data_IF_834379005706
#
_entry.id   IF_834379005706
#
_cell.length_a   1.000
_cell.length_b   1.000
_cell.length_c   1.000
_cell.angle_alpha   90.00
_cell.angle_beta   90.00
_cell.angle_gamma   90.00
#
_symmetry.space_group_name_H-M   'P 1'
#
loop_
_entity.id
_entity.type
_entity.pdbx_description
1 polymer ?
#
# COMPACT_ATOMS: atom_id res chain seq x y z
N UNK A 1 -14.25 -3.85 12.27
CA UNK A 1 -14.09 -4.78 13.78
C UNK A 1 -12.51 -4.62 13.80
N UNK A 2 -12.33 -4.81 15.35
CA UNK A 2 -11.01 -5.13 15.83
C UNK A 2 -10.61 -6.61 15.61
N UNK A 3 -9.12 -6.99 15.59
CA UNK A 3 -8.65 -8.22 15.92
C UNK A 3 -7.63 -8.28 16.95
N UNK A 4 -7.36 -8.89 17.91
CA UNK A 4 -6.35 -8.73 18.77
C UNK A 4 -4.96 -9.96 18.34
N UNK A 5 -4.13 -8.91 18.18
CA UNK A 5 -2.81 -9.78 17.92
C UNK A 5 -1.71 -9.52 18.32
N UNK A 6 -0.69 -10.45 19.18
CA UNK A 6 0.02 -10.32 20.58
C UNK A 6 0.10 -9.00 21.29
N UNK A 7 -1.34 -8.90 21.58
CA UNK A 7 -2.13 -7.64 22.09
C UNK A 7 -2.29 -6.65 22.15
N UNK A 8 -2.39 -6.32 20.27
CA UNK A 8 -2.47 -4.81 19.57
C UNK A 8 -3.83 -5.27 19.09
N UNK A 9 -5.16 -4.54 19.53
CA UNK A 9 -6.56 -4.67 19.04
C UNK A 9 -6.11 -3.70 17.58
N UNK A 10 -5.82 -4.67 16.32
CA UNK A 10 -5.71 -4.27 14.88
C UNK A 10 -7.19 -3.72 14.08
N UNK A 11 -7.42 -2.49 14.33
CA UNK A 11 -8.45 -2.28 13.69
C UNK A 11 -8.96 -2.32 11.75
N UNK A 12 -9.45 -3.57 11.56
CA UNK A 12 -10.02 -4.18 10.05
C UNK A 12 -11.38 -3.70 9.72
N UNK A 13 -11.06 -3.35 8.01
CA UNK A 13 -12.40 -3.12 7.08
C UNK A 13 -12.89 -4.28 6.41
N UNK A 14 -13.37 -5.11 5.92
CA UNK A 14 -14.02 -5.96 4.96
C UNK A 14 -15.06 -6.10 4.07
N UNK A 15 -14.69 -5.92 2.91
CA UNK A 15 -15.59 -5.91 1.87
C UNK A 15 -15.73 -7.37 1.41
N UNK A 16 -16.80 -7.44 1.09
CA UNK A 16 -17.59 -8.79 0.31
C UNK A 16 -17.26 -10.00 1.06
N UNK A 17 -16.71 -11.29 -0.17
CA UNK A 17 -16.49 -12.74 0.44
C UNK A 17 -15.99 -13.71 -0.72
N UNK A 18 -15.34 -14.43 -0.43
CA UNK A 18 -14.74 -15.47 -0.70
C UNK A 18 -13.10 -15.11 -0.77
N UNK A 19 -12.69 -15.53 -2.45
CA UNK A 19 -10.74 -15.43 -2.46
C UNK A 19 -10.77 -14.32 -1.53
N UNK A 20 -9.26 -14.19 -0.34
CA UNK A 20 -8.48 -13.54 0.13
C UNK A 20 -7.58 -12.58 -0.47
N UNK A 21 -8.05 -10.92 -0.60
CA UNK A 21 -6.98 -10.21 -1.39
C UNK A 21 -7.01 -9.09 0.25
N UNK A 22 -5.50 -8.98 1.30
CA UNK A 22 -5.20 -8.20 1.91
C UNK A 22 -4.38 -6.99 1.26
N UNK A 23 -4.60 -6.17 1.54
CA UNK A 23 -4.35 -4.82 1.39
C UNK A 23 -3.72 -3.36 2.64
N UNK A 24 -2.64 -3.50 2.18
CA UNK A 24 -1.78 -2.91 3.22
C UNK A 24 -1.18 -1.02 2.87
N UNK A 25 -2.12 -0.43 3.49
CA UNK A 25 -1.74 1.12 3.06
C UNK A 25 -0.13 2.06 3.31
N UNK A 26 -0.09 2.73 2.99
CA UNK A 26 1.27 3.41 3.10
C UNK A 26 1.56 3.71 4.49
N UNK A 27 2.46 4.54 5.08
CA UNK A 27 3.00 5.59 6.36
C UNK A 27 2.12 6.79 6.32
N UNK A 28 1.75 6.85 7.53
CA UNK A 28 0.88 8.39 7.47
C UNK A 28 -0.68 8.47 6.98
N UNK A 29 -1.07 7.29 6.93
CA UNK A 29 -2.69 7.20 6.10
C UNK A 29 -3.39 5.64 6.95
N UNK A 30 -4.32 5.75 6.68
CA UNK A 30 -4.72 4.14 6.57
C UNK A 30 -6.25 3.19 6.07
N UNK A 31 -6.53 2.36 6.12
CA UNK A 31 -7.27 1.45 5.18
C UNK A 31 -8.27 2.30 4.29
N UNK A 32 -8.78 3.45 4.38
CA UNK A 32 -9.41 4.39 3.34
C UNK A 32 -8.39 4.74 2.32
N UNK A 33 -6.97 4.66 2.34
CA UNK A 33 -6.52 4.70 1.27
C UNK A 33 -6.43 3.62 0.21
N UNK A 34 -6.08 2.46 1.03
CA UNK A 34 -6.34 1.46 -0.50
C UNK A 34 -7.86 0.83 -0.45
N UNK A 35 -8.51 0.93 0.19
CA UNK A 35 -10.33 0.91 0.04
C UNK A 35 -10.30 1.51 -0.94
N UNK A 36 -9.96 3.23 -0.96
CA UNK A 36 -10.79 4.15 -2.18
C UNK A 36 -9.56 3.42 -3.11
N UNK A 37 -8.64 3.38 -3.74
CA UNK A 37 -8.15 3.00 -4.88
C UNK A 37 -8.48 1.48 -5.22
N UNK A 38 -8.74 0.41 -4.18
CA UNK A 38 -9.22 -0.73 -5.05
C UNK A 38 -10.61 -1.55 -5.01
N UNK A 39 -11.81 -0.84 -3.91
CA UNK A 39 -13.20 -1.34 -4.29
C UNK A 39 -13.62 -0.76 -5.99
N UNK A 40 -13.26 0.42 -6.22
CA UNK A 40 -13.76 0.10 -7.70
C UNK A 40 -13.37 -1.15 -8.62
N UNK A 41 -12.19 -1.67 -8.67
CA UNK A 41 -11.22 -2.69 -9.45
C UNK A 41 -12.53 -3.68 -8.94
N UNK A 42 -13.29 -3.70 -7.77
CA UNK A 42 -13.77 -5.06 -7.22
C UNK A 42 -15.56 -4.55 -7.84
N UNK A 43 -15.98 -3.45 -8.28
CA UNK A 43 -16.95 -3.20 -8.28
C UNK A 43 -17.60 -4.21 -9.31
N UNK A 44 -17.36 -4.67 -10.43
CA UNK A 44 -17.71 -5.61 -11.53
C UNK A 44 -17.32 -7.17 -11.13
N UNK A 45 -16.43 -7.38 -10.16
CA UNK A 45 -15.42 -8.86 -9.62
C UNK A 45 -15.70 -8.77 -8.51
N UNK A 46 -16.87 -9.94 -8.50
CA UNK A 46 -17.68 -10.62 -6.95
C UNK A 46 -16.68 -12.03 -6.65
N UNK A 47 -16.52 -12.00 -5.78
CA UNK A 47 -16.12 -13.71 -5.34
C UNK A 47 -14.65 -13.15 -4.76
N UNK A 48 -14.39 -12.07 -4.34
CA UNK A 48 -13.12 -11.67 -3.59
C UNK A 48 -13.64 -10.67 -2.37
N UNK A 49 -13.15 -11.28 -1.14
CA UNK A 49 -12.99 -10.76 0.54
C UNK A 49 -11.63 -9.52 0.66
N UNK A 50 -11.93 -8.92 0.23
CA UNK A 50 -10.89 -7.74 0.38
C UNK A 50 -11.42 -7.54 2.23
N UNK A 51 -9.51 -7.28 2.69
CA UNK A 51 -9.40 -7.14 3.76
C UNK A 51 -8.49 -6.01 4.12
N UNK A 52 -8.81 -4.77 4.45
CA UNK A 52 -8.01 -3.98 5.22
C UNK A 52 -7.67 -3.40 6.26
N UNK A 53 -6.59 -3.63 6.69
CA UNK A 53 -6.43 -3.33 8.23
C UNK A 53 -5.60 -1.71 8.12
N UNK A 54 -5.93 -0.96 9.55
CA UNK A 54 -4.83 -0.30 9.97
C UNK A 54 -3.88 -0.68 10.31
N UNK A 55 -2.59 -0.06 9.89
CA UNK A 55 -1.26 -0.88 10.38
C UNK A 55 -0.94 0.00 11.77
N UNK A 56 -0.20 -0.66 12.97
CA UNK A 56 -0.01 -0.07 13.99
C UNK A 56 0.70 1.51 13.81
N UNK A 57 0.24 1.99 14.55
CA UNK A 57 -0.30 3.75 14.96
C UNK A 57 -0.37 4.45 14.08
N UNK A 58 -1.24 3.96 12.81
CA UNK A 58 -2.13 4.43 12.48
C UNK A 58 -3.54 4.47 12.17
N UNK A 59 -4.64 5.13 11.56
CA UNK A 59 -6.00 4.97 11.72
C UNK A 59 -6.56 4.71 13.13
N UNK A 60 -7.02 3.44 13.46
CA UNK A 60 -7.81 2.59 14.68
C UNK A 60 -6.96 2.23 15.86
N UNK A 61 -5.77 1.32 14.83
CA UNK A 61 -4.91 0.64 15.55
C UNK A 61 -3.39 1.45 16.49
N UNK A 62 -3.71 1.44 17.53
CA UNK A 62 -2.89 2.03 18.47
C UNK A 62 -1.25 1.42 18.45
N UNK A 63 -0.51 2.22 18.34
CA UNK A 63 1.01 1.60 18.64
C UNK A 63 1.40 1.66 20.06
N UNK A 64 1.43 0.60 20.53
CA UNK A 64 2.18 0.40 21.84
C UNK A 64 3.75 0.97 21.94
N UNK A 65 3.99 0.98 23.18
CA UNK A 65 5.01 1.50 23.96
C UNK A 65 6.65 0.29 23.84
N UNK A 66 6.28 -0.88 23.47
CA UNK A 66 6.82 -1.83 23.31
C UNK A 66 7.19 -1.69 21.82
N UNK A 67 6.48 -1.15 20.84
CA UNK A 67 6.82 -1.40 19.70
C UNK A 67 8.53 -0.40 19.33
N UNK A 68 9.33 -1.01 18.21
CA UNK A 68 10.49 -0.83 18.08
C UNK A 68 10.73 -0.09 16.96
N UNK A 69 9.80 -1.11 15.76
CA UNK A 69 10.32 -0.96 14.18
C UNK A 69 9.53 -1.52 13.55
N UNK A 70 10.07 -1.80 11.80
CA UNK A 70 9.50 -2.69 10.96
C UNK A 70 8.91 -3.63 11.25
N UNK A 71 9.95 -4.86 12.48
CA UNK A 71 9.76 -5.75 12.42
C UNK A 71 8.57 -6.36 13.29
N UNK A 72 8.58 -4.69 14.37
CA UNK A 72 7.36 -5.31 14.99
C UNK A 72 5.92 -5.45 13.98
N UNK A 73 6.03 -4.21 13.53
CA UNK A 73 4.55 -4.08 12.66
C UNK A 73 4.36 -5.53 11.83
N UNK A 74 5.87 -6.03 11.00
CA UNK A 74 5.11 -7.17 10.54
C UNK A 74 5.01 -8.46 10.76
N UNK A 75 5.61 -9.00 12.49
CA UNK A 75 4.86 -9.36 13.01
C UNK A 75 3.23 -9.31 13.19
N UNK A 76 2.63 -8.31 13.78
CA UNK A 76 1.29 -8.36 13.49
C UNK A 76 0.51 -8.45 12.32
N UNK A 77 1.28 -8.23 11.04
CA UNK A 77 0.31 -8.26 9.90
C UNK A 77 0.31 -9.93 9.51
N UNK A 78 1.69 -10.70 9.85
CA UNK A 78 1.78 -12.20 10.13
C UNK A 78 0.77 -12.74 11.07
N UNK A 79 0.53 -12.28 11.85
CA UNK A 79 -0.74 -12.97 13.03
C UNK A 79 -1.66 -12.49 12.82
N UNK A 80 -1.86 -11.41 12.30
CA UNK A 80 -3.38 -10.74 11.15
C UNK A 80 -3.43 -12.31 10.20
N UNK A 81 -2.35 -12.68 9.19
CA UNK A 81 -3.13 -13.37 8.03
C UNK A 81 -3.20 -14.70 8.91
N UNK A 82 -2.81 -14.85 9.61
CA UNK A 82 -2.88 -16.28 10.70
C UNK A 82 -4.51 -16.41 11.05
N UNK A 83 -4.60 -15.07 11.77
CA UNK A 83 -5.87 -15.09 12.27
C UNK A 83 -7.27 -14.95 11.33
N UNK A 84 -6.82 -14.08 10.18
CA UNK A 84 -8.53 -13.67 9.20
C UNK A 84 -7.88 -14.59 8.30
N UNK A 85 -7.14 -15.06 7.48
CA UNK A 85 -6.93 -15.80 6.24
C UNK A 85 -7.01 -17.43 6.78
N UNK A 86 -6.63 -17.75 7.63
CA UNK A 86 -5.57 -19.04 8.19
C UNK A 86 -4.72 -19.52 7.08
N UNK A 87 -4.76 -20.92 6.30
CA UNK A 87 -4.21 -21.54 5.60
C UNK A 87 -5.06 -21.11 4.29
N UNK A 88 -5.28 -20.35 3.82
CA UNK A 88 -6.00 -20.23 2.28
C UNK A 88 -4.78 -19.32 1.48
N UNK A 89 -4.61 -19.51 0.39
CA UNK A 89 -3.96 -19.05 -0.44
C UNK A 89 -4.28 -17.22 -0.65
N UNK A 90 -4.14 -16.44 -0.71
CA UNK A 90 -4.27 -14.66 -0.87
C UNK A 90 -3.45 -14.04 -1.64
N UNK A 91 -4.10 -13.00 -2.15
CA UNK A 91 -3.58 -11.75 -2.96
C UNK A 91 -3.50 -10.87 -1.86
N UNK A 92 -1.83 -10.29 -2.03
CA UNK A 92 -1.29 -9.43 -1.08
C UNK A 92 -1.34 -7.88 -2.24
N UNK A 93 -1.91 -6.59 -1.48
CA UNK A 93 -1.74 -5.49 -2.21
C UNK A 93 -0.65 -4.81 -1.10
N UNK A 94 0.61 -4.34 -1.56
CA UNK A 94 0.84 -2.84 -0.67
C UNK A 94 1.09 -1.56 -1.45
N UNK A 95 0.42 -0.85 -0.42
CA UNK A 95 1.18 0.81 -0.55
C UNK A 95 2.24 1.69 -0.04
N UNK A 96 3.48 1.64 -0.76
CA UNK A 96 4.62 2.50 0.03
C UNK A 96 5.28 1.52 1.29
N UNK A 97 5.30 2.03 2.65
CA UNK A 97 5.65 1.56 3.40
C UNK A 97 4.91 -0.01 3.60
N UNK A 98 3.40 -0.12 3.24
CA UNK A 98 2.68 -1.14 3.20
C UNK A 98 3.07 -2.53 1.99
N UNK A 99 3.66 -1.86 0.75
CA UNK A 99 4.80 -2.70 -0.07
C UNK A 99 5.72 -3.60 0.47
N UNK A 100 6.47 -2.41 1.06
CA UNK A 100 7.90 -2.91 2.14
C UNK A 100 7.33 -4.07 2.81
N UNK A 101 6.16 -4.09 3.79
CA UNK A 101 5.67 -5.27 4.46
C UNK A 101 5.17 -6.83 3.20
N UNK A 102 4.43 -6.11 2.05
CA UNK A 102 3.99 -7.06 1.71
C UNK A 102 5.17 -8.15 1.13
N UNK A 103 6.12 -7.54 0.66
CA UNK A 103 7.49 -8.13 0.47
C UNK A 103 8.10 -9.09 1.19
N UNK A 104 7.97 -8.69 2.32
CA UNK A 104 8.54 -9.43 3.76
C UNK A 104 7.81 -10.90 3.87
N UNK A 105 6.05 -10.79 3.49
CA UNK A 105 5.07 -11.51 3.65
C UNK A 105 5.88 -12.52 2.65
N UNK A 106 5.29 -11.90 1.38
CA UNK A 106 5.50 -12.94 0.16
C UNK A 106 6.99 -14.02 0.49
N UNK A 107 7.85 -12.72 1.13
CA UNK A 107 9.62 -13.76 1.03
C UNK A 107 9.55 -14.83 2.50
N UNK A 108 8.79 -14.65 3.48
CA UNK A 108 8.47 -15.53 4.47
C UNK A 108 7.18 -16.69 3.96
N UNK A 109 6.70 -16.33 3.09
CA UNK A 109 5.30 -17.59 3.13
C UNK A 109 4.81 -17.71 1.37
N UNK A 110 5.84 -17.94 0.65
CA UNK A 110 5.75 -17.60 -0.61
C UNK A 110 4.55 -18.27 -0.73
N UNK A 111 4.34 -19.65 -0.71
CA UNK A 111 3.17 -20.50 -1.35
C UNK A 111 2.49 -20.29 -0.51
N UNK A 112 2.02 -19.52 0.18
CA UNK A 112 0.43 -18.50 0.30
C UNK A 112 0.54 -17.67 -0.07
N UNK A 113 1.27 -16.72 -0.87
CA UNK A 113 0.84 -15.40 -1.54
C UNK A 113 0.50 -16.06 -2.85
N UNK A 114 -0.65 -15.96 -3.11
CA UNK A 114 -1.51 -16.10 -4.52
C UNK A 114 -0.36 -15.35 -5.59
N UNK A 115 -1.09 -13.79 -5.15
CA UNK A 115 -0.49 -12.88 -6.11
C UNK A 115 -0.21 -11.67 -5.21
N UNK A 116 0.83 -10.97 -5.97
CA UNK A 116 2.02 -9.68 -5.35
C UNK A 116 1.99 -8.72 -5.84
N UNK A 117 1.13 -7.40 -5.32
CA UNK A 117 1.22 -5.87 -5.65
C UNK A 117 1.36 -5.27 -5.24
N UNK A 118 2.91 -4.20 -5.79
CA UNK A 118 3.41 -3.17 -5.39
C UNK A 118 3.41 -1.99 -5.69
N UNK A 119 2.86 -0.67 -4.95
CA UNK A 119 2.32 0.24 -5.49
C UNK A 119 3.23 1.21 -4.72
N UNK A 120 3.85 2.32 -5.44
CA UNK A 120 4.91 2.79 -4.78
C UNK A 120 6.37 2.20 -4.22
N UNK A 121 6.57 0.82 -4.46
CA UNK A 121 7.43 0.84 -3.22
C UNK A 121 8.67 1.41 -3.43
N UNK A 122 9.37 0.97 -1.71
CA UNK A 122 10.56 1.63 -1.97
C UNK A 122 11.49 0.53 -2.24
N UNK A 123 12.62 0.67 -3.11
CA UNK A 123 13.51 0.05 -3.80
C UNK A 123 14.33 -0.95 -2.62
N UNK A 124 15.62 -1.34 -2.86
CA UNK A 124 16.56 -1.46 -2.04
C UNK A 124 17.43 0.01 -1.24
N UNK A 125 17.62 0.84 -1.71
CA UNK A 125 17.63 2.37 -1.34
C UNK A 125 16.26 3.29 -2.54
N UNK A 126 16.09 4.49 -1.65
CA UNK A 126 15.86 5.51 -2.28
C UNK A 126 16.68 6.25 -3.07
N UNK A 127 16.54 5.69 -4.61
CA UNK A 127 17.27 6.66 -6.09
C UNK A 127 16.46 7.17 -6.75
N UNK A 128 17.43 8.51 -7.55
CA UNK A 128 16.98 9.35 -8.27
C UNK A 128 15.61 9.46 -7.90
N UNK A 129 15.11 10.16 -6.72
CA UNK A 129 14.01 10.83 -6.34
C UNK A 129 13.77 12.42 -6.67
N UNK A 130 12.57 12.25 -7.61
CA UNK A 130 12.62 13.46 -8.06
C UNK A 130 12.44 15.02 -6.89
N UNK A 131 12.65 16.18 -7.02
CA UNK A 131 11.90 16.72 -6.35
C UNK A 131 10.50 17.05 -6.73
N UNK A 132 9.64 17.09 -5.71
CA UNK A 132 7.97 17.15 -5.84
C UNK A 132 7.93 18.81 -6.19
N UNK A 133 7.10 18.48 -7.41
CA UNK A 133 6.15 19.22 -8.54
C UNK A 133 5.01 18.91 -8.86
N UNK A 134 4.25 20.46 -8.82
CA UNK A 134 2.77 20.24 -9.23
C UNK A 134 3.14 20.27 -10.66
N UNK A 135 2.44 19.09 -11.42
CA UNK A 135 2.63 18.93 -12.61
C UNK A 135 0.82 19.12 -13.39
N UNK A 136 0.17 19.19 -12.92
CA UNK A 136 -1.25 19.59 -13.50
C UNK A 136 -2.27 20.38 -12.13
N UNK A 137 -2.60 20.81 -12.57
CA UNK A 137 -3.53 21.54 -11.51
C UNK A 137 -4.78 22.85 -12.22
N UNK A 138 -5.03 23.18 -10.72
CA UNK A 138 -6.03 24.62 -11.40
C UNK A 138 -5.39 25.28 -9.90
N UNK A 139 -5.25 26.95 -10.15
CA UNK A 139 -5.21 28.22 -9.57
C UNK A 139 -6.50 27.88 -8.30
N UNK A 140 -6.23 27.50 -6.76
CA UNK A 140 -7.20 28.02 -6.01
C UNK A 140 -8.16 26.24 -5.79
N UNK A 141 -7.69 25.40 -6.43
CA UNK A 141 -8.45 24.18 -5.95
C UNK A 141 -8.20 23.53 -4.90
N UNK A 142 -7.30 24.29 -3.66
CA UNK A 142 -7.40 23.66 -2.91
C UNK A 142 -7.74 24.60 -1.48
N UNK A 143 -8.59 25.33 -2.28
CA UNK A 143 -8.72 26.87 -1.09
C UNK A 143 -10.42 26.21 -0.40
N UNK A 144 -11.01 25.92 -0.57
CA UNK A 144 -11.96 24.69 0.28
C UNK A 144 -11.24 23.83 1.20
N UNK A 145 -9.71 23.71 1.73
CA UNK A 145 -9.32 22.85 2.64
C UNK A 145 -8.81 23.45 3.51
N UNK A 146 -8.87 23.49 4.66
CA UNK A 146 -8.22 23.88 5.94
C UNK A 146 -6.51 24.24 5.07
N UNK A 147 -5.95 25.11 6.12
CA UNK A 147 -4.80 25.68 5.83
C UNK A 147 -3.59 24.09 5.78
N UNK A 148 -3.68 23.73 6.98
CA UNK A 148 -2.79 22.52 7.47
C UNK A 148 -3.67 21.22 6.20
N UNK A 149 -4.67 20.68 5.94
CA UNK A 149 -5.05 19.88 4.52
C UNK A 149 -4.98 20.34 3.57
N UNK A 150 -4.36 21.78 3.33
CA UNK A 150 -3.52 22.53 1.63
C UNK A 150 -2.68 22.06 2.04
N UNK A 151 -1.58 22.41 2.85
CA UNK A 151 -0.37 22.04 2.43
C UNK A 151 -0.05 19.89 2.49
N UNK A 152 -0.65 19.43 3.13
CA UNK A 152 -0.70 18.04 2.73
C UNK A 152 -0.96 17.55 1.73
N UNK A 153 -2.21 18.58 1.37
CA UNK A 153 -2.61 18.00 -0.15
C UNK A 153 -1.63 18.30 -1.51
N UNK A 154 -0.71 19.46 -1.21
CA UNK A 154 -0.30 19.55 -2.08
C UNK A 154 0.96 18.80 -2.29
N UNK A 155 1.42 18.52 -0.76
CA UNK A 155 2.82 17.63 -0.78
C UNK A 155 2.85 16.09 -1.17
N UNK A 156 1.24 15.65 -1.07
CA UNK A 156 0.53 14.45 -1.71
C UNK A 156 0.92 13.95 -3.40
N UNK A 157 -0.10 15.32 -3.61
CA UNK A 157 -0.69 14.83 -4.82
C UNK A 157 0.39 16.07 -5.77
N UNK A 158 0.70 15.22 -6.96
CA UNK A 158 1.24 15.90 -8.05
C UNK A 158 0.46 16.72 -9.31
N UNK A 159 -0.78 16.06 -9.22
CA UNK A 159 -1.85 16.84 -9.88
C UNK A 159 -3.08 17.12 -8.85
N UNK A 160 -3.37 18.11 -9.21
CA UNK A 160 -4.20 19.16 -8.53
C UNK A 160 -5.92 19.90 -8.86
N UNK A 161 -6.82 18.45 -9.07
CA UNK A 161 -7.75 18.84 -9.65
C UNK A 161 -8.93 19.01 -8.40
N UNK A 162 -10.36 19.55 -8.86
CA UNK A 162 -11.58 19.17 -8.13
C UNK A 162 -11.45 17.70 -7.47
N UNK A 163 -11.38 16.59 -8.43
CA UNK A 163 -11.10 15.25 -7.89
C UNK A 163 -10.26 14.74 -7.45
N UNK A 164 -9.57 15.26 -6.84
CA UNK A 164 -7.92 14.73 -6.59
C UNK A 164 -8.46 15.28 -4.34
N UNK A 165 -9.24 16.80 -4.88
CA UNK A 165 -9.27 17.55 -3.52
C UNK A 165 -10.62 16.46 -2.89
N UNK A 166 -11.30 16.52 -3.47
CA UNK A 166 -12.09 15.03 -3.34
C UNK A 166 -11.89 14.14 -2.64
N UNK A 167 -11.17 13.37 -3.35
CA UNK A 167 -10.46 12.25 -3.09
C UNK A 167 -9.55 12.06 -1.81
N UNK A 168 -8.53 13.26 -1.75
CA UNK A 168 -7.82 13.64 -0.44
C UNK A 168 -8.88 13.94 0.45
N UNK A 169 -10.59 14.24 0.78
CA UNK A 169 -11.07 14.35 1.49
C UNK A 169 -11.60 13.61 2.00
N UNK A 170 -12.06 12.16 1.15
CA UNK A 170 -12.66 10.58 1.62
C UNK A 170 -11.83 10.01 2.11
N UNK A 171 -10.75 10.05 1.13
CA UNK A 171 -9.10 8.68 1.87
C UNK A 171 -8.02 9.38 2.36
N UNK A 172 -7.59 10.45 2.64
CA UNK A 172 -6.52 10.16 3.13
C UNK A 172 -6.64 11.57 4.31
N UNK A 173 -7.08 12.91 3.89
CA UNK A 173 -7.75 13.47 4.96
C UNK A 173 -8.04 13.22 6.37
N UNK A 174 -8.77 12.00 6.40
CA UNK A 174 -9.58 11.46 7.90
C UNK A 174 -8.31 10.89 8.73
N UNK A 175 -7.49 10.38 7.70
CA UNK A 175 -6.63 9.46 8.72
C UNK A 175 -5.16 10.35 9.27
N UNK A 176 -5.30 11.76 8.82
CA UNK A 176 -4.16 12.41 9.70
C UNK A 176 -4.23 12.78 11.34
N UNK A 177 -5.59 13.05 11.95
CA UNK A 177 -5.73 13.37 12.97
C UNK A 177 -5.46 11.47 13.93
N UNK A 178 -5.28 11.00 12.88
CA UNK A 178 -5.14 9.15 13.69
C UNK A 178 -3.48 9.25 13.61
N UNK A 179 -3.34 9.96 13.40
CA UNK A 179 -1.46 8.74 13.06
C UNK A 179 -0.99 9.44 14.62
N UNK A 180 -0.24 8.58 15.11
CA UNK A 180 0.13 8.55 16.27
C UNK A 180 2.07 9.18 15.63
N UNK A 181 2.35 10.36 15.73
CA UNK A 181 3.35 10.86 15.27
C UNK A 181 4.62 10.54 15.69
N UNK A 182 4.61 10.25 16.84
CA UNK A 182 5.86 10.16 17.89
C UNK A 182 5.89 8.30 17.59
N UNK A 183 4.87 7.66 17.26
CA UNK A 183 5.30 6.35 16.98
C UNK A 183 5.45 6.19 15.35
N UNK A 184 5.51 6.92 14.67
CA UNK A 184 5.69 6.64 13.49
C UNK A 184 7.30 6.90 13.15
N UNK A 185 7.66 8.31 14.43
CA UNK A 185 9.36 8.37 13.91
C UNK A 185 10.07 7.49 14.86
N UNK A 186 9.26 6.21 15.61
CA UNK A 186 9.82 5.27 16.02
C UNK A 186 10.03 4.27 14.78
N UNK A 187 9.17 4.19 14.30
CA UNK A 187 9.00 2.98 13.04
C UNK A 187 10.24 3.58 12.40
N UNK A 188 10.27 4.87 11.69
CA UNK A 188 10.70 5.34 10.84
C UNK A 188 12.59 5.36 11.37
N UNK A 189 13.01 5.43 12.62
CA UNK A 189 14.27 5.10 12.81
C UNK A 189 14.59 3.89 12.85
N UNK A 190 13.75 2.88 12.65
CA UNK A 190 14.07 1.41 12.34
C UNK A 190 13.14 0.89 11.45
N UNK A 191 13.03 1.44 10.06
CA UNK A 191 12.05 1.26 8.99
C UNK A 191 12.91 -0.09 8.53
N UNK A 192 13.91 -0.17 7.94
CA UNK A 192 14.50 -1.64 8.11
C UNK A 192 14.49 -2.17 8.67
N UNK A 193 13.78 -4.04 7.83
CA UNK A 193 13.80 -5.16 8.77
C UNK A 193 15.36 -5.61 9.40
N UNK A 194 15.57 -5.96 10.24
CA UNK A 194 16.62 -6.91 10.74
C UNK A 194 16.86 -7.93 10.36
N UNK A 195 16.68 -8.64 9.85
CA UNK A 195 16.41 -9.89 8.55
C UNK A 195 15.99 -9.20 7.16
N UNK A 196 17.26 -8.68 6.53
CA UNK A 196 17.03 -8.47 5.12
C UNK A 196 16.29 -9.19 4.24
N UNK A 197 15.53 -8.70 3.55
CA UNK A 197 14.89 -9.27 3.08
C UNK A 197 15.40 -10.21 1.78
N UNK A 198 14.65 -11.86 1.71
CA UNK A 198 16.34 -12.41 1.07
C UNK A 198 16.45 -12.43 -0.20
N UNK A 199 17.79 -12.30 -0.68
CA UNK A 199 17.86 -11.97 -1.73
C UNK A 199 18.14 -13.68 -2.64
N UNK A 200 17.52 -14.59 -1.99
CA UNK A 200 17.99 -16.16 -2.01
C UNK A 200 17.14 -17.04 -3.06
N UNK A 201 15.65 -16.52 -3.01
CA UNK A 201 14.67 -17.30 -3.92
C UNK A 201 13.50 -16.25 -4.82
N UNK A 202 13.44 -16.35 -6.22
CA UNK A 202 12.64 -14.96 -6.65
C UNK A 202 11.11 -15.75 -6.47
N UNK A 203 9.92 -15.01 -5.93
CA UNK A 203 8.81 -15.14 -6.02
C UNK A 203 8.22 -15.28 -7.49
N UNK A 204 7.57 -16.98 -6.99
CA UNK A 204 7.70 -17.53 -8.33
C UNK A 204 5.83 -17.24 -9.20
N UNK A 205 4.89 -16.18 -8.29
CA UNK A 205 3.57 -15.74 -8.37
C UNK A 205 3.79 -14.82 -9.77
N UNK A 206 2.51 -14.60 -9.74
CA UNK A 206 2.32 -13.09 -10.35
C UNK A 206 2.21 -12.27 -9.44
N UNK A 207 2.94 -11.36 -10.51
CA UNK A 207 3.28 -10.03 -9.64
C UNK A 207 3.14 -8.75 -10.46
N UNK A 208 2.66 -7.75 -9.77
CA UNK A 208 2.61 -6.08 -10.36
C UNK A 208 3.36 -5.03 -9.46
N UNK A 209 3.76 -4.20 -10.08
CA UNK A 209 4.94 -2.99 -10.01
C UNK A 209 4.41 -1.74 -10.17
N UNK A 210 3.83 -0.64 -9.89
CA UNK A 210 3.66 0.34 -9.72
C UNK A 210 4.01 1.19 -9.28
N UNK A 211 5.11 2.19 -10.17
CA UNK A 211 5.69 3.53 -9.96
C UNK A 211 5.44 4.74 -10.26
N UNK A 212 5.16 5.90 -9.40
CA UNK A 212 4.71 7.33 -9.97
C UNK A 212 5.79 7.36 -10.58
N UNK A 213 5.74 8.41 -11.86
CA UNK A 213 7.12 8.75 -12.73
C UNK A 213 7.72 10.11 -11.92
N UNK A 214 6.55 11.01 -10.62
CA UNK A 214 7.00 11.93 -10.49
C UNK A 214 6.77 11.53 -9.08
N UNK A 215 7.30 10.57 -8.42
CA UNK A 215 6.86 9.85 -7.28
C UNK A 215 8.50 10.89 -6.41
N UNK A 216 8.20 11.70 -5.40
CA UNK A 216 9.27 12.67 -5.15
C UNK A 216 9.19 11.92 -3.50
N UNK A 217 8.87 10.58 -3.16
CA UNK A 217 8.94 9.88 -1.67
C UNK A 217 9.93 9.33 -1.97
N UNK A 218 10.07 8.37 -3.00
CA UNK A 218 10.53 6.70 -2.85
C UNK A 218 11.27 6.64 -4.62
N UNK A 219 10.73 7.71 -5.31
CA UNK A 219 11.13 7.49 -6.58
C UNK A 219 10.71 6.38 -7.52
N UNK A 220 10.94 6.40 -8.90
CA UNK A 220 10.64 5.52 -10.01
C UNK A 220 11.82 4.28 -9.80
N UNK A 221 13.20 4.79 -10.05
CA UNK A 221 14.41 3.94 -10.31
C UNK A 221 14.27 2.41 -9.37
N UNK A 222 14.20 3.03 -7.89
CA UNK A 222 14.49 1.72 -7.12
C UNK A 222 13.43 0.45 -7.46
N UNK A 223 12.37 1.12 -7.64
CA UNK A 223 11.24 0.32 -8.27
C UNK A 223 11.47 -1.00 -9.33
N UNK A 224 12.40 -0.23 -10.17
CA UNK A 224 12.60 -1.02 -11.55
C UNK A 224 13.76 -2.36 -11.13
N UNK A 225 14.70 -1.76 -10.33
CA UNK A 225 15.48 -3.35 -9.61
C UNK A 225 14.72 -5.10 -9.02
N UNK A 226 13.58 -4.11 -8.53
CA UNK A 226 13.40 -5.43 -7.96
C UNK A 226 12.36 -6.34 -9.15
N UNK A 227 11.89 -5.73 -10.09
CA UNK A 227 11.71 -6.86 -11.58
C UNK A 227 12.60 -8.12 -11.50
N UNK A 228 13.90 -8.35 -11.52
CA UNK A 228 14.38 -9.33 -11.43
C UNK A 228 13.71 -10.48 -9.79
N UNK A 229 13.45 -9.58 -9.07
CA UNK A 229 13.08 -10.97 -8.11
C UNK A 229 11.55 -11.33 -8.24
N UNK A 230 11.11 -10.65 -9.10
CA UNK A 230 9.32 -11.04 -9.53
C UNK A 230 9.45 -11.57 -11.17
N UNK A 231 10.28 -12.57 -11.35
CA UNK A 231 9.73 -13.19 -12.85
C UNK A 231 8.70 -13.09 -13.38
N UNK A 232 7.64 -13.32 -13.56
CA UNK A 232 6.23 -13.11 -13.34
C UNK A 232 5.90 -11.65 -12.97
N UNK A 233 6.59 -10.65 -13.22
CA UNK A 233 6.06 -9.41 -12.61
C UNK A 233 5.64 -8.53 -14.26
N UNK A 234 4.50 -7.57 -14.22
CA UNK A 234 4.07 -6.76 -14.69
C UNK A 234 4.47 -5.38 -13.70
N UNK A 235 5.39 -4.24 -14.82
CA UNK A 235 6.20 -3.67 -14.54
C UNK A 235 6.06 -2.18 -15.25
N UNK A 236 5.18 -1.15 -14.54
CA UNK A 236 4.90 0.18 -15.17
C UNK A 236 5.30 1.48 -14.35
N UNK A 237 5.47 2.16 -15.28
CA UNK A 237 5.63 3.45 -14.90
C UNK A 237 4.86 4.54 -14.98
N UNK A 238 4.02 5.06 -14.12
CA UNK A 238 3.07 6.08 -14.64
C UNK A 238 3.52 7.31 -14.81
N UNK A 239 3.28 7.80 -15.70
CA UNK A 239 3.14 9.49 -16.07
C UNK A 239 1.90 10.29 -14.80
N UNK A 240 2.28 11.80 -15.08
CA UNK A 240 1.03 12.27 -13.83
C UNK A 240 1.17 11.33 -13.20
N UNK A 241 2.37 10.80 -12.19
CA UNK A 241 1.65 10.16 -10.78
C UNK A 241 2.65 10.29 -10.15
N UNK A 242 2.47 11.15 -9.14
CA UNK A 242 3.23 11.08 -7.63
C UNK A 242 3.55 9.52 -6.98
N UNK A 243 3.32 10.14 -5.39
CA UNK A 243 3.61 8.50 -4.37
C UNK A 243 2.06 8.49 -4.50
N UNK A 244 0.94 9.61 -4.50
CA UNK A 244 -0.69 9.21 -4.76
C UNK A 244 -1.11 8.71 -6.34
N UNK A 245 -0.59 8.20 -6.82
CA UNK A 245 -0.42 7.00 -7.86
C UNK A 245 -2.17 6.63 -7.98
N UNK A 246 -2.36 5.70 -6.95
CA UNK A 246 -3.69 4.45 -7.14
C UNK A 246 -4.79 5.90 -7.03
N UNK A 247 -4.73 7.20 -6.71
CA UNK A 247 -5.30 8.25 -6.69
C UNK A 247 -5.59 9.01 -8.27
N UNK A 248 -4.22 9.47 -8.59
CA UNK A 248 -3.85 10.41 -9.85
C UNK A 248 -3.79 9.91 -10.98
N UNK A 249 -3.67 8.50 -11.69
CA UNK A 249 -3.80 7.42 -12.57
C UNK A 249 -4.75 6.20 -11.89
N UNK A 250 -6.20 6.87 -11.52
CA UNK A 250 -7.11 6.01 -10.78
C UNK A 250 -7.35 4.53 -12.08
N UNK A 251 -8.08 4.90 -13.63
CA UNK A 251 -7.83 4.38 -14.43
C UNK A 251 -6.85 3.52 -14.79
N UNK A 252 -5.74 3.50 -15.06
CA UNK A 252 -4.77 2.88 -15.73
C UNK A 252 -4.77 1.82 -14.09
N UNK A 253 -4.56 2.25 -12.81
CA UNK A 253 -4.14 1.74 -11.71
C UNK A 253 -5.50 0.48 -12.23
N UNK A 254 -6.81 0.85 -11.51
CA UNK A 254 -7.89 -0.13 -12.04
C UNK A 254 -7.68 -1.38 -13.18
N UNK A 255 -7.31 -0.71 -14.47
CA UNK A 255 -6.70 -1.71 -15.41
C UNK A 255 -5.81 -2.44 -15.28
N UNK A 256 -4.63 -2.23 -14.32
CA UNK A 256 -3.69 -2.74 -14.43
C UNK A 256 -3.63 -3.69 -13.41
N UNK A 257 -4.66 -3.15 -12.20
CA UNK A 257 -4.62 -4.42 -10.95
C UNK A 257 -5.96 -5.33 -11.75
N UNK A 258 -6.71 -5.26 -12.44
CA UNK A 258 -7.88 -6.07 -12.59
C UNK A 258 -7.07 -7.39 -13.70
N UNK A 259 -5.81 -6.51 -14.34
CA UNK A 259 -5.27 -7.53 -15.46
C UNK A 259 -4.62 -8.70 -14.59
N UNK A 260 -3.55 -7.91 -13.34
CA UNK A 260 -2.89 -8.35 -12.24
C UNK A 260 -4.02 -10.13 -11.49
N UNK A 261 -5.29 -9.78 -10.87
CA UNK A 261 -5.69 -10.58 -10.95
C UNK A 261 -6.45 -11.53 -11.68
N UNK A 262 -6.61 -11.51 -12.83
CA UNK A 262 -6.84 -12.57 -14.01
C UNK A 262 -5.65 -13.22 -14.03
N UNK A 263 -4.13 -12.52 -13.82
CA UNK A 263 -3.44 -13.92 -13.59
C UNK A 263 -3.22 -14.54 -12.05
N UNK A 264 -3.87 -14.28 -11.18
CA UNK A 264 -3.52 -14.44 -9.91
C UNK A 264 -4.68 -15.79 -9.89
N UNK A 265 -5.55 -15.69 -10.73
CA UNK A 265 -6.71 -16.63 -11.11
C UNK A 265 -6.52 -18.24 -11.81
N UNK A 266 -5.58 -17.30 -12.45
CA UNK A 266 -5.03 -18.57 -13.48
C UNK A 266 -4.11 -19.26 -12.97
N UNK A 267 -3.23 -19.14 -12.07
CA UNK A 267 -2.32 -19.02 -11.08
C UNK A 267 -3.14 -20.29 -9.51
N UNK A 268 -4.15 -20.06 -9.49
CA UNK A 268 -4.62 -20.64 -8.76
C UNK A 268 -5.47 -21.76 -9.04
N UNK A 269 -5.50 -22.17 -10.43
CA UNK A 269 -6.25 -23.06 -10.99
C UNK A 269 -5.20 -24.21 -11.51
N UNK A 270 -3.94 -23.61 -11.78
CA UNK A 270 -2.59 -24.61 -12.21
C UNK A 270 -2.64 -25.14 -11.07
#
# INVERSE_FOLDING_TARGET
MDVKISGVPVHVVEHGGGKPVLALHGAGVDHREMAGALEPVFRDRPGYRRIYPDLPGMGRTPLPDWFRGSDDTLDVVLGLIDALVGDEPFALVGHSFGAYLARAVADRRPERVAGLALICPIGEEARDVPAHALLHGSAGVADALSPDEQAQFRDYFVVQTPAMVERFREYVAPALPLVDGNGLERISDRWRLSDALAETSPYPGPALILAGRQDSTVGYAGPWELVERYPRATFAILDRAGHALPHEQSGLFTALVAEWLDRVDEHRAA
#
